data_IF_192451529086
#
_entry.id   IF_192451529086
#
_cell.length_a   1.000
_cell.length_b   1.000
_cell.length_c   1.000
_cell.angle_alpha   90.00
_cell.angle_beta   90.00
_cell.angle_gamma   90.00
#
_symmetry.space_group_name_H-M   'P 1'
#
loop_
_entity.id
_entity.type
_entity.pdbx_description
1 polymer ?
#
# COMPACT_ATOMS: atom_id res chain seq x y z
N UNK A 1 -10.68 20.13 6.09
CA UNK A 1 -9.49 19.62 5.45
C UNK A 1 -9.86 18.41 5.22
N UNK A 2 -10.53 18.27 4.11
CA UNK A 2 -11.16 16.58 3.82
C UNK A 2 -10.49 15.82 3.08
N UNK A 3 -9.41 15.81 2.76
CA UNK A 3 -8.30 14.79 1.63
C UNK A 3 -6.74 15.07 2.20
N UNK A 4 -6.85 14.67 3.28
CA UNK A 4 -4.98 14.69 3.68
C UNK A 4 -4.85 13.10 3.96
N UNK A 5 -3.93 12.57 2.86
CA UNK A 5 -3.16 11.02 3.00
C UNK A 5 -1.75 11.33 3.87
N UNK A 6 -1.32 11.12 4.72
CA UNK A 6 0.14 10.94 4.96
C UNK A 6 0.88 9.87 4.53
N UNK A 7 1.51 9.75 3.41
CA UNK A 7 2.48 8.45 3.16
C UNK A 7 3.93 8.56 3.52
N UNK A 8 4.38 7.80 4.17
CA UNK A 8 6.10 7.62 3.66
C UNK A 8 5.99 6.18 3.19
N UNK A 9 7.59 6.03 1.86
CA UNK A 9 7.71 5.46 1.47
C UNK A 9 9.39 5.20 1.45
N UNK A 10 9.60 4.02 1.85
CA UNK A 10 10.91 3.80 2.52
C UNK A 10 11.94 2.93 1.45
N UNK A 11 12.76 3.27 0.61
CA UNK A 11 13.24 2.21 -0.31
C UNK A 11 14.84 2.07 -0.09
N UNK A 12 15.14 1.35 0.93
CA UNK A 12 16.44 0.81 1.66
C UNK A 12 17.18 0.41 0.21
N UNK A 13 16.67 -0.49 -0.97
CA UNK A 13 17.49 -0.75 -2.02
C UNK A 13 16.85 -0.84 -3.39
N UNK A 14 17.19 -0.69 -4.45
CA UNK A 14 16.90 -0.14 -5.60
C UNK A 14 15.72 -1.35 -5.46
N UNK A 15 15.90 -2.48 -5.48
CA UNK A 15 15.19 -3.60 -5.74
C UNK A 15 13.98 -3.90 -4.32
N UNK A 16 13.87 -3.20 -3.20
CA UNK A 16 12.73 -2.96 -2.10
C UNK A 16 12.63 -2.17 -2.08
N UNK A 17 11.25 -1.94 -1.53
CA UNK A 17 10.50 -0.76 -1.44
C UNK A 17 9.59 -1.06 -0.20
N UNK A 18 9.20 -0.50 1.00
CA UNK A 18 8.66 0.03 2.34
C UNK A 18 7.54 0.98 2.13
N UNK A 19 6.45 0.76 1.74
CA UNK A 19 5.42 1.96 2.06
C UNK A 19 4.18 1.61 3.23
N UNK A 20 4.10 2.92 4.09
CA UNK A 20 3.23 2.89 4.83
C UNK A 20 2.43 4.31 4.55
N UNK A 21 1.01 4.21 5.04
CA UNK A 21 0.43 4.94 4.72
C UNK A 21 -0.93 5.18 5.45
N UNK A 22 -1.73 6.33 6.22
CA UNK A 22 -2.59 6.79 6.86
C UNK A 22 -3.53 8.09 6.08
N UNK A 23 -4.58 7.40 5.69
CA UNK A 23 -5.58 7.92 5.50
C UNK A 23 -6.53 8.85 6.42
N UNK A 24 -6.36 9.67 6.64
CA UNK A 24 -7.13 10.64 7.64
C UNK A 24 -8.60 11.04 7.64
N UNK A 25 -8.96 10.75 6.30
CA UNK A 25 -10.24 10.77 5.54
C UNK A 25 -11.09 9.61 6.34
N UNK A 26 -11.10 8.31 5.30
CA UNK A 26 -11.56 7.20 5.69
C UNK A 26 -12.11 7.48 7.30
N UNK A 27 -11.53 7.92 8.41
CA UNK A 27 -11.29 7.95 9.87
C UNK A 27 -12.40 8.76 10.14
N UNK A 28 -12.46 10.49 9.30
CA UNK A 28 -13.67 11.08 10.06
C UNK A 28 -15.38 10.64 9.51
N UNK A 29 -15.11 10.04 7.96
CA UNK A 29 -16.32 9.90 7.89
C UNK A 29 -17.02 8.41 8.05
N UNK A 30 -16.51 7.47 8.91
CA UNK A 30 -16.80 6.49 9.87
C UNK A 30 -16.88 6.05 11.55
N UNK A 31 -17.01 7.54 12.13
CA UNK A 31 -17.06 7.76 13.54
C UNK A 31 -18.38 7.30 13.68
N UNK A 32 -18.37 6.38 14.18
CA UNK A 32 -19.18 5.51 14.88
C UNK A 32 -18.57 5.26 16.06
N UNK A 33 -19.22 5.99 17.65
CA UNK A 33 -18.90 6.37 18.87
C UNK A 33 -18.37 5.27 19.23
N UNK A 34 -17.92 4.42 18.84
CA UNK A 34 -17.55 3.34 20.14
C UNK A 34 -16.28 2.33 19.88
N UNK A 35 -15.51 2.69 18.60
CA UNK A 35 -14.05 1.56 18.32
C UNK A 35 -13.14 2.44 17.63
N UNK A 36 -12.27 2.56 18.70
CA UNK A 36 -10.51 3.29 18.29
C UNK A 36 -10.40 1.73 17.27
N UNK A 37 -10.76 1.82 16.22
CA UNK A 37 -10.35 0.45 14.92
C UNK A 37 -9.01 1.26 14.20
N UNK A 38 -8.48 0.63 13.84
CA UNK A 38 -7.28 0.64 13.13
C UNK A 38 -7.35 1.30 11.56
N UNK A 39 -8.45 1.99 11.26
CA UNK A 39 -9.09 2.35 10.45
C UNK A 39 -8.93 3.03 9.58
N UNK A 40 -8.35 3.22 8.32
CA UNK A 40 -7.10 4.17 7.43
C UNK A 40 -5.73 4.16 7.44
N UNK A 41 -5.40 2.82 7.99
CA UNK A 41 -3.91 2.44 8.16
C UNK A 41 -3.77 1.33 7.00
N UNK A 42 -2.86 1.77 5.86
CA UNK A 42 -2.23 0.93 4.69
C UNK A 42 -0.58 0.56 5.09
N UNK A 43 -0.20 -0.20 4.69
CA UNK A 43 1.07 -0.89 4.43
C UNK A 43 1.35 -1.80 3.08
N UNK A 44 2.52 -1.41 3.06
CA UNK A 44 2.89 -2.47 1.68
C UNK A 44 4.04 -2.70 1.77
N UNK A 45 4.32 -3.99 0.88
CA UNK A 45 6.39 -4.17 0.54
C UNK A 45 5.97 -4.56 -0.94
N UNK A 46 7.29 -4.29 -1.52
CA UNK A 46 7.54 -4.56 -2.82
C UNK A 46 9.31 -5.23 -3.17
N UNK A 47 9.27 -5.77 -3.90
CA UNK A 47 10.69 -6.36 -4.32
C UNK A 47 10.76 -6.25 -5.91
N UNK A 48 11.46 -6.33 -6.39
CA UNK A 48 12.13 -6.03 -7.85
C UNK A 48 13.64 -7.04 -8.12
N UNK A 49 13.40 -8.29 -9.11
CA UNK A 49 14.13 -9.19 -9.22
C UNK A 49 14.16 -9.11 -10.76
N UNK A 50 15.17 -8.53 -11.63
CA UNK A 50 15.56 -8.60 -12.95
C UNK A 50 14.63 -8.64 -13.86
N UNK A 51 13.53 -7.46 -14.02
CA UNK A 51 12.89 -7.38 -14.42
C UNK A 51 11.17 -7.15 -14.32
N UNK A 52 11.18 -8.69 -13.22
CA UNK A 52 9.71 -8.80 -12.21
C UNK A 52 9.87 -7.98 -11.24
N UNK A 53 8.78 -7.05 -10.90
CA UNK A 53 8.17 -6.35 -9.41
C UNK A 53 6.97 -6.98 -9.02
N UNK A 54 7.38 -7.65 -8.04
CA UNK A 54 6.17 -8.12 -6.76
C UNK A 54 5.90 -7.10 -5.77
N UNK A 55 4.74 -6.53 -5.49
CA UNK A 55 4.22 -5.71 -4.88
C UNK A 55 2.79 -6.08 -3.94
N UNK A 56 2.92 -6.04 -2.85
CA UNK A 56 1.82 -6.70 -1.74
C UNK A 56 2.01 -5.49 -1.26
N UNK A 57 0.56 -4.91 -1.13
CA UNK A 57 -0.16 -4.07 -0.30
C UNK A 57 -1.55 -4.56 0.31
N UNK A 58 -1.77 -4.12 1.78
CA UNK A 58 -2.71 -4.29 2.50
C UNK A 58 -2.98 -3.10 2.98
N UNK A 59 -4.19 -2.59 2.38
CA UNK A 59 -5.29 -1.32 2.77
C UNK A 59 -6.38 -1.63 4.05
N UNK A 60 -6.41 -0.78 5.26
CA UNK A 60 -7.62 -0.76 6.23
C UNK A 60 -7.91 0.11 5.91
N UNK A 61 -9.07 -0.64 4.53
CA UNK A 61 -9.89 0.84 4.67
C UNK A 61 -11.25 0.83 5.01
N UNK A 62 -11.68 -0.47 5.89
CA UNK A 62 -13.07 -0.84 6.68
C UNK A 62 -13.13 -1.62 7.30
N UNK A 63 -14.27 -1.29 8.30
CA UNK A 63 -14.78 -1.85 9.81
C UNK A 63 -14.84 -3.49 9.39
N UNK A 64 -15.20 -4.02 8.06
CA UNK A 64 -15.30 -5.09 7.72
C UNK A 64 -14.33 -6.14 6.73
N UNK A 65 -13.12 -5.46 6.59
CA UNK A 65 -12.13 -6.04 5.89
C UNK A 65 -11.48 -5.07 5.55
N UNK A 66 -9.65 -5.67 5.40
CA UNK A 66 -9.08 -4.96 4.42
C UNK A 66 -8.38 -5.92 3.77
N UNK A 67 -8.68 -5.29 2.12
CA UNK A 67 -8.30 -5.94 1.25
C UNK A 67 -6.71 -5.80 1.00
N UNK A 68 -5.82 -7.03 0.71
CA UNK A 68 -5.00 -7.12 0.42
C UNK A 68 -4.82 -7.44 -1.04
N UNK A 69 -4.17 -6.59 -1.64
CA UNK A 69 -3.23 -6.61 -3.31
C UNK A 69 -2.32 -6.98 -3.30
N UNK A 70 -2.04 -7.75 -4.30
CA UNK A 70 -1.14 -8.89 -5.10
C UNK A 70 -0.92 -7.79 -6.24
N UNK A 71 0.55 -6.95 -6.62
CA UNK A 71 0.30 -7.10 -7.56
C UNK A 71 1.82 -7.17 -8.28
N UNK A 72 1.96 -8.04 -9.76
CA UNK A 72 2.92 -8.44 -10.35
C UNK A 72 3.02 -7.55 -11.64
N UNK A 73 4.39 -6.89 -11.73
CA UNK A 73 4.51 -6.45 -13.14
C UNK A 73 5.41 -6.88 -13.16
N UNK A 74 5.72 -6.85 -14.63
CA UNK A 74 6.76 -7.61 -15.43
C UNK A 74 7.31 -6.63 -16.75
N UNK A 75 8.61 -6.20 -17.38
CA UNK A 75 8.89 -5.34 -18.59
C UNK A 75 9.27 -6.61 -19.36
N UNK A 76 8.32 -6.57 -20.43
CA UNK A 76 8.07 -6.98 -20.95
C UNK A 76 9.77 -6.91 -22.26
N UNK A 77 9.85 -5.35 -22.07
CA UNK A 77 11.62 -4.88 -23.09
C UNK A 77 12.42 -5.77 -22.35
N UNK A 78 12.63 -5.93 -21.14
CA UNK A 78 14.07 -6.85 -20.46
C UNK A 78 13.69 -7.83 -20.51
N UNK A 79 12.12 -8.69 -20.26
CA UNK A 79 12.17 -10.24 -20.77
C UNK A 79 12.47 -10.64 -21.43
N UNK A 80 12.23 -9.92 -23.07
CA UNK A 80 12.46 -10.26 -24.34
C UNK A 80 14.23 -9.55 -25.13
N UNK A 81 14.65 -8.77 -23.89
CA UNK A 81 16.00 -8.27 -24.36
C UNK A 81 16.75 -9.47 -24.37
N UNK A 82 17.36 -10.16 -25.55
CA UNK A 82 17.90 -11.57 -25.80
C UNK A 82 19.51 -11.33 -25.89
#
# INVERSE_FOLDING_TARGET
MRHVIIGAELQPFKSFRLQVAYNYQTRQEMKIVDKVSTVGFSWGFGFRVYGFSFSYARATNHLSGSPNYVTLTTNLGEAFKK
#
